data_IF_057480974354
#
_entry.id   IF_057480974354
#
_cell.length_a   1.000
_cell.length_b   1.000
_cell.length_c   1.000
_cell.angle_alpha   90.00
_cell.angle_beta   90.00
_cell.angle_gamma   90.00
#
_symmetry.space_group_name_H-M   'P 1'
#
loop_
_entity.id
_entity.type
_entity.pdbx_description
1 polymer ?
#
# COMPACT_ATOMS: atom_id res chain seq x y z
N UNK A 1 1.32 0.41 20.10
CA UNK A 1 2.46 0.30 18.91
C UNK A 1 2.53 1.75 17.47
N UNK A 2 2.97 2.19 17.60
CA UNK A 2 3.02 3.41 16.46
C UNK A 2 2.41 2.94 15.37
N UNK A 3 1.27 3.52 14.75
CA UNK A 3 1.06 2.89 13.24
C UNK A 3 2.14 3.18 12.38
N UNK A 4 1.63 2.31 11.12
CA UNK A 4 2.56 2.28 9.93
C UNK A 4 2.37 3.71 9.07
N UNK A 5 3.10 4.63 9.96
CA UNK A 5 3.40 6.13 9.33
C UNK A 5 4.91 6.12 9.19
N UNK A 6 5.06 6.60 7.82
CA UNK A 6 6.25 6.82 7.41
C UNK A 6 6.63 8.09 8.16
N UNK A 7 7.77 7.87 9.63
CA UNK A 7 7.94 8.99 10.16
C UNK A 7 8.62 10.11 9.62
N UNK A 8 9.09 9.90 8.12
CA UNK A 8 9.36 11.51 7.55
C UNK A 8 8.52 12.09 7.07
N UNK A 9 7.77 11.21 6.11
CA UNK A 9 6.36 11.81 4.80
C UNK A 9 5.30 11.93 4.77
N UNK A 10 4.83 11.40 6.55
CA UNK A 10 3.67 11.16 6.71
C UNK A 10 2.84 10.22 6.21
N UNK A 11 3.38 9.80 5.13
CA UNK A 11 2.54 8.71 3.92
C UNK A 11 1.87 7.58 5.24
N UNK A 12 0.88 7.47 4.70
CA UNK A 12 0.11 6.44 5.42
C UNK A 12 0.27 5.04 4.52
N UNK A 13 0.77 4.21 5.29
CA UNK A 13 0.75 3.11 4.47
C UNK A 13 0.06 1.57 5.31
N UNK A 14 -0.58 1.97 6.64
CA UNK A 14 -1.13 0.66 7.50
C UNK A 14 -2.26 0.08 6.47
N UNK A 15 -2.97 0.36 5.68
CA UNK A 15 -3.83 -0.49 4.92
C UNK A 15 -2.95 -1.55 4.04
N UNK A 16 -2.11 -1.25 3.04
CA UNK A 16 -0.56 -2.22 2.36
C UNK A 16 -0.40 -2.76 3.96
N UNK A 17 0.48 -2.45 4.66
CA UNK A 17 1.08 -2.64 6.01
C UNK A 17 -0.37 -4.03 6.41
N UNK A 18 -1.33 -4.10 6.96
CA UNK A 18 -2.41 -4.87 7.04
C UNK A 18 -3.02 -5.75 6.22
N UNK A 19 -2.79 -5.44 5.08
CA UNK A 19 -3.34 -6.82 3.46
C UNK A 19 -2.08 -7.52 3.41
N UNK A 20 -1.06 -6.69 3.09
CA UNK A 20 0.29 -7.54 2.51
C UNK A 20 1.36 -7.32 3.23
N UNK A 21 1.24 -7.05 4.33
CA UNK A 21 3.03 -6.74 4.83
C UNK A 21 4.03 -5.72 3.97
N UNK A 22 3.44 -4.89 3.69
CA UNK A 22 3.59 -4.21 2.36
C UNK A 22 3.93 -2.14 2.77
N UNK A 23 4.18 -1.81 2.01
CA UNK A 23 4.33 -0.29 1.88
C UNK A 23 5.65 0.41 2.52
N UNK A 24 6.02 0.01 3.34
CA UNK A 24 7.31 0.33 4.28
C UNK A 24 7.50 -0.80 5.04
N UNK A 25 8.39 -0.44 5.76
CA UNK A 25 8.96 -1.08 6.81
C UNK A 25 9.71 -0.74 8.31
N UNK A 26 9.97 -1.27 9.51
CA UNK A 26 10.26 -0.86 10.40
C UNK A 26 12.00 -0.86 10.24
N UNK A 27 12.01 0.34 10.84
CA UNK A 27 13.65 0.49 10.85
C UNK A 27 14.33 0.49 12.69
N UNK A 28 15.36 -0.34 12.77
CA UNK A 28 15.89 -0.08 13.75
C UNK A 28 17.46 0.71 13.65
N UNK A 29 17.12 1.82 14.80
CA UNK A 29 18.71 2.11 14.77
C UNK A 29 18.96 2.40 16.24
N UNK A 30 20.34 2.72 16.25
CA UNK A 30 21.37 2.11 17.57
C UNK A 30 20.94 2.19 18.93
N UNK A 31 19.83 3.10 19.18
CA UNK A 31 19.51 3.34 20.76
C UNK A 31 18.50 1.99 20.52
N UNK A 32 18.24 1.45 19.61
CA UNK A 32 16.73 0.27 20.24
C UNK A 32 16.86 -0.20 21.09
N UNK A 33 15.77 -0.58 21.59
CA UNK A 33 15.75 -1.28 23.22
C UNK A 33 14.17 -2.15 23.19
N UNK A 34 14.20 -3.20 22.83
CA UNK A 34 12.94 -3.99 23.16
C UNK A 34 12.34 -4.03 24.39
N UNK A 35 11.19 -3.95 23.88
CA UNK A 35 10.18 -3.60 25.01
C UNK A 35 10.21 -4.79 26.40
N UNK A 36 9.85 -5.02 27.66
CA UNK A 36 9.32 -6.14 27.91
C UNK A 36 8.65 -6.71 27.99
N UNK A 37 8.59 -7.84 27.93
CA UNK A 37 7.52 -8.64 26.89
C UNK A 37 5.40 -8.66 27.80
N UNK A 38 5.74 -7.68 28.91
CA UNK A 38 4.18 -7.52 29.65
C UNK A 38 4.13 -5.84 28.88
N UNK A 39 4.94 -5.05 28.76
CA UNK A 39 5.00 -4.04 28.26
C UNK A 39 4.05 -3.75 26.79
N UNK A 40 3.27 -2.69 26.36
CA UNK A 40 2.52 -2.30 25.54
C UNK A 40 2.90 -1.08 25.10
N UNK A 41 3.87 -0.89 23.67
CA UNK A 41 3.85 0.66 23.58
C UNK A 41 4.55 0.54 22.19
N UNK A 42 5.38 1.35 21.85
CA UNK A 42 6.21 1.62 20.73
C UNK A 42 8.03 1.61 20.86
N UNK A 43 8.66 0.57 20.97
CA UNK A 43 9.72 0.81 21.34
C UNK A 43 10.89 1.88 21.10
N UNK A 44 11.60 2.39 21.88
CA UNK A 44 12.70 3.53 21.32
C UNK A 44 13.51 2.98 20.54
N UNK A 45 13.61 3.69 19.58
CA UNK A 45 14.63 4.01 18.67
C UNK A 45 14.46 2.54 17.53
N UNK A 46 13.15 2.58 17.25
CA UNK A 46 12.50 1.71 16.06
C UNK A 46 11.52 2.53 15.67
N UNK A 47 11.75 3.05 14.36
CA UNK A 47 10.52 4.02 13.58
C UNK A 47 10.41 3.24 12.02
N UNK A 48 8.90 3.78 11.91
CA UNK A 48 8.38 3.47 10.54
C UNK A 48 8.76 4.47 9.16
N UNK A 49 9.09 3.27 8.15
CA UNK A 49 9.31 4.48 6.86
C UNK A 49 8.91 3.44 5.65
N UNK A 50 8.19 4.30 4.87
CA UNK A 50 7.10 3.65 3.75
C UNK A 50 9.09 3.74 2.63
N UNK A 51 8.27 2.87 1.54
CA UNK A 51 9.33 2.12 0.58
C UNK A 51 10.06 3.32 -0.07
N UNK A 52 9.90 4.41 -0.20
CA UNK A 52 10.83 5.21 -0.60
C UNK A 52 11.91 5.77 0.40
N UNK A 53 11.83 6.21 1.71
CA UNK A 53 12.47 6.52 2.53
C UNK A 53 13.43 5.27 3.26
N UNK A 54 12.93 4.38 3.45
CA UNK A 54 13.45 2.89 4.30
C UNK A 54 14.87 2.75 3.94
N UNK A 55 15.13 2.60 2.70
CA UNK A 55 16.82 2.85 2.31
C UNK A 55 17.40 3.27 2.71
N UNK A 56 17.02 4.69 2.43
CA UNK A 56 17.90 5.54 3.36
C UNK A 56 18.15 5.57 4.89
N UNK A 57 17.21 5.12 5.52
CA UNK A 57 16.71 5.29 7.47
C UNK A 57 17.86 3.70 7.63
N UNK A 58 17.92 3.25 6.80
CA UNK A 58 18.23 1.69 6.76
C UNK A 58 20.34 1.96 6.94
N UNK A 59 20.72 2.46 5.72
CA UNK A 59 21.99 3.13 6.00
C UNK A 59 22.28 4.34 7.34
N UNK A 60 21.60 4.78 7.72
CA UNK A 60 21.65 5.68 8.80
C UNK A 60 21.63 4.72 10.33
N UNK A 61 21.05 3.68 10.20
CA UNK A 61 20.67 2.65 11.12
C UNK A 61 21.83 2.36 12.30
N UNK A 62 22.94 2.98 12.03
CA UNK A 62 24.29 2.69 12.72
C UNK A 62 23.97 4.00 13.72
N UNK A 63 23.23 5.11 13.76
CA UNK A 63 23.23 6.27 14.43
C UNK A 63 21.94 6.12 15.39
N UNK A 64 22.10 6.93 16.59
CA UNK A 64 20.89 6.94 17.13
C UNK A 64 19.61 7.38 16.09
N UNK A 65 18.34 7.24 16.58
CA UNK A 65 17.63 7.59 16.01
C UNK A 65 16.71 9.01 15.88
N UNK A 66 17.26 10.00 17.12
CA UNK A 66 17.19 11.62 16.67
C UNK A 66 18.23 11.99 15.65
N UNK A 67 19.40 11.18 15.89
CA UNK A 67 20.54 11.96 14.74
C UNK A 67 20.22 11.16 13.33
N UNK A 68 19.85 10.37 13.29
CA UNK A 68 19.36 9.44 12.14
C UNK A 68 18.09 10.11 11.45
N UNK A 69 17.12 10.75 11.94
CA UNK A 69 16.00 11.25 11.66
C UNK A 69 16.33 12.55 11.07
N UNK A 70 17.23 13.57 11.42
CA UNK A 70 17.94 15.16 11.55
C UNK A 70 18.54 14.78 9.98
N UNK A 71 19.47 13.79 9.77
CA UNK A 71 19.76 13.65 8.95
C UNK A 71 19.24 13.15 7.24
N UNK A 72 18.20 12.25 7.69
CA UNK A 72 16.89 12.14 7.03
C UNK A 72 16.15 13.25 6.20
N UNK A 73 16.02 14.23 7.15
CA UNK A 73 15.66 15.36 6.99
C UNK A 73 16.43 16.26 6.14
N UNK A 74 17.40 16.00 6.57
CA UNK A 74 18.76 17.11 5.66
C UNK A 74 18.91 16.66 4.15
N UNK A 75 18.31 15.25 4.40
CA UNK A 75 18.58 14.53 2.96
C UNK A 75 17.17 14.83 1.92
N UNK A 76 16.35 14.45 2.55
CA UNK A 76 15.03 14.68 1.58
C UNK A 76 14.26 16.27 2.28
N UNK A 77 14.57 16.95 3.18
CA UNK A 77 13.51 18.17 3.14
C UNK A 77 12.74 18.14 4.38
N UNK A 78 12.14 19.22 4.23
CA UNK A 78 10.70 18.81 5.72
C UNK A 78 9.94 18.50 5.21
N UNK A 79 8.89 17.92 5.68
CA UNK A 79 7.53 17.51 5.38
C UNK A 79 6.42 17.70 6.36
N UNK A 80 5.05 18.19 5.75
CA UNK A 80 4.29 18.38 6.98
C UNK A 80 3.76 17.56 7.28
N UNK A 81 3.89 17.49 9.06
CA UNK A 81 3.26 16.44 9.49
C UNK A 81 1.91 16.12 9.38
N UNK A 82 1.06 16.55 8.97
CA UNK A 82 -0.48 16.35 8.46
C UNK A 82 -0.58 15.10 8.44
N UNK A 83 -0.86 14.06 9.30
CA UNK A 83 -1.53 12.64 8.84
C UNK A 83 -3.02 13.22 8.85
N UNK A 84 -3.62 12.95 7.71
CA UNK A 84 -5.22 13.05 7.97
C UNK A 84 -6.11 11.90 8.35
N UNK A 85 -6.89 12.14 9.25
CA UNK A 85 -7.47 10.65 9.34
C UNK A 85 -7.76 9.57 8.29
N UNK A 86 -7.15 8.91 7.93
CA UNK A 86 -7.46 8.11 7.06
C UNK A 86 -8.34 6.69 7.82
N UNK A 87 -9.50 6.35 7.18
CA UNK A 87 -9.79 4.59 7.45
C UNK A 87 -9.01 3.60 6.87
N UNK A 88 -8.45 2.14 7.73
CA UNK A 88 -8.09 1.54 6.64
C UNK A 88 -9.27 0.91 6.01
N UNK A 89 -8.74 0.82 4.78
CA UNK A 89 -9.90 0.17 3.48
C UNK A 89 -9.33 -1.20 3.06
N UNK A 90 -10.33 -1.60 3.00
CA UNK A 90 -9.92 -3.27 1.80
C UNK A 90 -9.65 -2.98 0.40
N UNK A 91 -8.30 -3.29 0.57
CA UNK A 91 -7.75 -3.15 -1.34
C UNK A 91 -8.39 -3.14 -2.42
N UNK A 92 -8.65 -2.83 -3.11
CA UNK A 92 -9.66 -2.53 -4.49
C UNK A 92 -8.52 -3.56 -5.94
N UNK A 93 -9.05 -4.42 -6.44
CA UNK A 93 -8.32 -4.18 -8.09
C UNK A 93 -8.98 -3.54 -8.89
N UNK A 94 -7.92 -2.82 -9.59
CA UNK A 94 -8.39 -1.84 -10.61
C UNK A 94 -7.87 -2.56 -12.30
N UNK A 95 -8.68 -2.75 -13.07
CA UNK A 95 -7.99 -2.73 -14.66
C UNK A 95 -7.54 -1.78 -14.53
N UNK A 96 -6.55 -1.32 -15.36
CA UNK A 96 -6.36 0.26 -15.25
C UNK A 96 -5.98 0.12 -17.25
N UNK A 97 -5.80 -1.27 -18.02
CA UNK A 97 -5.83 -1.01 -19.40
C UNK A 97 -6.50 -2.91 -19.67
N UNK A 98 -7.54 -2.42 -21.10
CA UNK A 98 -8.55 -3.52 -21.15
C UNK A 98 -7.46 -4.51 -22.03
N UNK A 99 -6.67 -3.95 -22.83
CA UNK A 99 -6.15 -4.60 -23.59
C UNK A 99 -6.98 -4.79 -24.80
N UNK A 100 -6.19 -6.27 -25.60
CA UNK A 100 -6.69 -6.67 -26.97
C UNK A 100 -8.25 -7.22 -26.66
N UNK A 101 -8.31 -8.26 -26.32
CA UNK A 101 -9.19 -9.13 -25.61
C UNK A 101 -10.81 -8.81 -25.16
N UNK A 102 -11.26 -7.88 -25.33
CA UNK A 102 -12.59 -7.02 -25.04
C UNK A 102 -13.39 -7.67 -24.27
N UNK A 103 -13.32 -8.84 -25.45
CA UNK A 103 -14.84 -10.00 -24.66
C UNK A 103 -14.19 -10.59 -23.54
N UNK A 104 -13.27 -11.13 -23.28
CA UNK A 104 -13.05 -11.98 -22.46
C UNK A 104 -13.26 -10.81 -21.20
N UNK A 105 -12.38 -9.52 -21.09
CA UNK A 105 -12.61 -8.58 -20.12
C UNK A 105 -13.98 -8.82 -19.64
N UNK A 106 -15.15 -8.23 -20.88
CA UNK A 106 -16.27 -8.28 -20.13
C UNK A 106 -16.84 -9.48 -19.44
N UNK A 107 -16.48 -10.96 -20.04
CA UNK A 107 -16.78 -11.85 -19.15
C UNK A 107 -16.28 -11.87 -17.67
N UNK A 108 -15.26 -11.59 -17.52
CA UNK A 108 -14.68 -11.54 -16.24
C UNK A 108 -15.06 -10.71 -14.69
N UNK A 109 -15.65 -9.29 -15.63
CA UNK A 109 -16.42 -8.20 -15.26
C UNK A 109 -17.75 -8.82 -14.41
N UNK A 110 -18.62 -9.54 -15.50
CA UNK A 110 -19.78 -10.12 -15.00
C UNK A 110 -19.62 -11.19 -14.14
N UNK A 111 -18.39 -11.94 -14.40
CA UNK A 111 -18.27 -12.97 -13.44
C UNK A 111 -18.30 -12.58 -11.84
N UNK A 112 -17.51 -11.86 -11.62
CA UNK A 112 -16.51 -11.20 -10.90
C UNK A 112 -17.22 -10.30 -9.51
N UNK A 113 -18.58 -9.58 -10.60
CA UNK A 113 -19.35 -8.39 -10.38
C UNK A 113 -20.70 -8.90 -9.54
N UNK A 114 -21.29 -9.99 -10.45
CA UNK A 114 -22.93 -10.41 -10.80
C UNK A 114 -23.18 -9.13 -11.34
N UNK A 115 -22.65 -7.97 -12.33
CA UNK A 115 -23.67 -7.01 -13.22
C UNK A 115 -23.76 -7.48 -14.82
N UNK A 116 -24.96 -7.59 -15.21
CA UNK A 116 -25.52 -7.62 -16.82
C UNK A 116 -24.15 -7.19 -17.58
N UNK A 117 -24.38 -7.70 -18.93
CA UNK A 117 -23.72 -7.02 -19.56
C UNK A 117 -23.92 -5.76 -20.10
N UNK A 118 -24.53 -5.26 -19.85
CA UNK A 118 -24.94 -3.74 -20.52
C UNK A 118 -24.17 -2.88 -19.68
N UNK A 119 -24.06 -3.40 -17.95
CA UNK A 119 -23.80 -2.81 -17.08
C UNK A 119 -21.73 -3.03 -17.25
N UNK A 120 -21.38 -4.04 -17.22
CA UNK A 120 -20.40 -4.56 -17.74
C UNK A 120 -19.48 -3.55 -18.85
N UNK A 121 -20.33 -3.40 -20.13
CA UNK A 121 -19.70 -2.84 -21.15
C UNK A 121 -19.61 -1.48 -20.71
N UNK A 122 -20.39 -0.91 -19.96
CA UNK A 122 -20.37 1.06 -19.28
C UNK A 122 -18.94 1.28 -18.77
N UNK A 123 -18.99 0.04 -17.38
CA UNK A 123 -17.39 -0.66 -16.83
C UNK A 123 -16.06 -0.28 -17.55
N UNK A 124 -16.54 -1.32 -18.42
CA UNK A 124 -15.25 -1.55 -19.57
C UNK A 124 -14.79 -0.17 -20.31
N UNK A 125 -15.35 0.55 -20.90
CA UNK A 125 -15.30 1.85 -21.09
C UNK A 125 -14.78 2.94 -20.21
N UNK A 126 -15.28 2.60 -19.25
CA UNK A 126 -14.79 3.65 -18.21
C UNK A 126 -12.97 3.36 -17.67
N UNK A 127 -12.22 2.65 -18.14
CA UNK A 127 -11.02 2.40 -17.86
C UNK A 127 -10.39 3.90 -17.42
N UNK A 128 -9.59 3.78 -16.09
CA UNK A 128 -9.45 3.11 -15.41
C UNK A 128 -10.69 2.85 -14.46
N UNK A 129 -11.23 1.52 -13.83
CA UNK A 129 -11.97 0.58 -13.23
C UNK A 129 -12.10 0.12 -11.84
N UNK A 130 -12.45 0.22 -10.89
CA UNK A 130 -12.65 -0.84 -9.92
C UNK A 130 -13.17 -2.25 -10.37
N UNK A 131 -12.69 -2.93 -10.18
CA UNK A 131 -13.37 -4.40 -10.67
C UNK A 131 -13.86 -4.92 -8.94
N UNK A 132 -13.36 -5.36 -8.02
CA UNK A 132 -13.95 -5.90 -6.94
C UNK A 132 -13.26 -5.32 -5.53
N UNK A 133 -13.81 -5.39 -4.86
CA UNK A 133 -12.93 -4.57 -3.54
C UNK A 133 -12.72 -5.76 -2.55
N UNK A 134 -11.81 -6.09 -1.81
CA UNK A 134 -11.70 -6.80 -0.39
C UNK A 134 -10.29 -7.41 -0.04
N UNK A 135 -9.94 -8.47 -0.01
CA UNK A 135 -8.23 -9.08 0.50
C UNK A 135 -7.69 -9.27 -0.59
N UNK A 136 -6.58 -9.11 -0.50
CA UNK A 136 -5.35 -9.08 -1.93
C UNK A 136 -5.96 -10.70 -2.30
N UNK A 137 -5.64 -11.77 -1.34
CA UNK A 137 -5.08 -13.16 -1.95
C UNK A 137 -6.64 -13.52 -2.42
N UNK A 138 -8.10 -12.63 -2.33
CA UNK A 138 -8.82 -12.84 -3.36
C UNK A 138 -8.80 -12.63 -4.94
N UNK A 139 -8.30 -11.64 -4.90
CA UNK A 139 -7.92 -10.97 -6.55
C UNK A 139 -7.15 -11.94 -7.38
N UNK A 140 -6.43 -12.61 -7.03
CA UNK A 140 -5.38 -13.46 -7.15
C UNK A 140 -5.82 -14.60 -8.89
N UNK A 141 -7.07 -14.79 -8.42
CA UNK A 141 -7.40 -15.64 -10.14
C UNK A 141 -7.72 -14.42 -10.86
N UNK A 142 -8.27 -13.63 -10.46
CA UNK A 142 -8.70 -12.06 -11.59
C UNK A 142 -7.67 -11.78 -12.11
N UNK A 143 -6.72 -11.67 -11.57
CA UNK A 143 -5.54 -10.56 -12.20
C UNK A 143 -5.02 -12.07 -12.67
N UNK A 144 -4.68 -13.25 -12.69
CA UNK A 144 -4.37 -14.22 -13.55
C UNK A 144 -5.17 -14.39 -14.78
N UNK A 145 -6.61 -14.38 -14.78
CA UNK A 145 -7.32 -14.21 -15.70
C UNK A 145 -7.11 -12.78 -16.78
N UNK A 146 -7.24 -11.73 -15.76
CA UNK A 146 -7.02 -10.22 -16.79
C UNK A 146 -5.27 -10.35 -17.35
N UNK A 147 -4.61 -10.48 -16.82
CA UNK A 147 -3.22 -10.24 -17.77
C UNK A 147 -2.88 -11.60 -18.72
N UNK A 148 -3.51 -12.58 -18.89
CA UNK A 148 -3.52 -13.49 -19.13
C UNK A 148 -4.21 -13.46 -20.59
N UNK A 149 -5.27 -12.01 -21.07
CA UNK A 149 -5.98 -12.03 -21.50
C UNK A 149 -5.07 -10.37 -22.43
N UNK A 150 -4.09 -10.39 -21.52
CA UNK A 150 -3.33 -8.84 -22.27
C UNK A 150 -4.13 -7.48 -21.44
N UNK A 151 -4.39 -8.31 -20.53
CA UNK A 151 -5.23 -6.39 -19.70
C UNK A 151 -3.95 -6.10 -18.87
N UNK A 152 -4.02 -4.99 -18.41
CA UNK A 152 -3.27 -4.65 -17.38
C UNK A 152 -3.83 -4.48 -15.99
N UNK A 153 -3.37 -4.82 -14.97
CA UNK A 153 -4.27 -4.69 -13.46
C UNK A 153 -3.64 -3.85 -12.21
N UNK A 154 -4.04 -3.36 -11.32
CA UNK A 154 -3.22 -2.93 -10.61
C UNK A 154 -4.60 -3.37 -8.68
N UNK A 155 -3.76 -3.72 -7.88
CA UNK A 155 -4.13 -3.50 -6.70
C UNK A 155 -3.57 -1.62 -6.09
N UNK A 156 -5.04 -1.67 -5.64
CA UNK A 156 -4.70 0.14 -5.11
C UNK A 156 -5.36 -0.19 -3.57
N UNK A 157 -4.47 0.52 -2.62
CA UNK A 157 -4.61 0.38 -1.02
C UNK A 157 -5.40 1.66 -0.79
N UNK A 158 -4.52 2.96 -1.34
CA UNK A 158 -5.35 4.23 -1.16
C UNK A 158 -6.85 4.18 -1.54
N UNK A 159 -7.61 5.61 -1.66
CA UNK A 159 -9.01 5.49 -1.85
C UNK A 159 -8.56 7.27 -3.30
N UNK A 160 -8.23 6.27 -4.06
CA UNK A 160 -7.93 7.76 -5.34
C UNK A 160 -9.51 8.50 -5.07
#
# INVERSE_FOLDING_TARGET
MKPAYCWLCGRDFRSEWRHAQSGGELVRFRDYKQLPDDAVGHPPGLEWFCREHAAAARVLSHLDSASALVELQRQFGSFPKVIEPSLIHDPSLWVVEVGPQRSRVLAVIQQATGRTATDALVLLRATPFELVRGWPASFQSWRVELESVGARVEVRYDQA
#
